data_IF_767870346614
#
_entry.id   IF_767870346614
#
_cell.length_a   1.000
_cell.length_b   1.000
_cell.length_c   1.000
_cell.angle_alpha   90.00
_cell.angle_beta   90.00
_cell.angle_gamma   90.00
#
_symmetry.space_group_name_H-M   'P 1'
#
loop_
_entity.id
_entity.type
_entity.pdbx_description
1 polymer ?
#
# COMPACT_ATOMS: atom_id res chain seq x y z
N UNK A 1 -23.51 -5.80 -3.79
CA UNK A 1 -22.19 -6.11 -4.99
C UNK A 1 -21.36 -5.39 -4.43
N UNK A 2 -19.98 -5.69 -4.58
CA UNK A 2 -18.64 -6.29 -4.48
C UNK A 2 -18.23 -4.47 -5.05
N UNK A 3 -17.45 -3.68 -4.28
CA UNK A 3 -17.25 -2.54 -4.84
C UNK A 3 -16.08 -2.48 -5.88
N UNK A 4 -16.70 -1.43 -7.29
CA UNK A 4 -15.90 -1.95 -7.90
C UNK A 4 -14.71 -1.73 -8.75
N UNK A 5 -13.92 -0.22 -7.25
CA UNK A 5 -12.53 -0.46 -6.73
C UNK A 5 -11.85 -1.66 -6.45
N UNK A 6 -12.55 -1.87 -5.00
CA UNK A 6 -11.76 -3.11 -4.69
C UNK A 6 -11.96 -4.54 -5.37
N UNK A 7 -12.99 -4.60 -6.28
CA UNK A 7 -12.92 -5.77 -7.50
C UNK A 7 -11.72 -5.34 -8.36
N UNK A 8 -11.35 -3.95 -8.99
CA UNK A 8 -10.27 -4.10 -10.30
C UNK A 8 -8.62 -4.17 -9.35
N UNK A 9 -8.66 -4.31 -8.28
CA UNK A 9 -7.67 -4.43 -7.53
C UNK A 9 -7.38 -5.94 -7.16
N UNK A 10 -8.04 -6.38 -7.05
CA UNK A 10 -8.21 -7.88 -6.26
C UNK A 10 -8.08 -9.08 -7.82
N UNK A 11 -8.61 -8.24 -8.72
CA UNK A 11 -8.56 -9.15 -9.96
C UNK A 11 -7.48 -8.10 -11.00
N UNK A 12 -6.40 -7.67 -10.74
CA UNK A 12 -5.33 -6.42 -11.00
C UNK A 12 -5.60 -5.87 -13.01
N UNK A 13 -7.02 -5.53 -12.60
CA UNK A 13 -7.70 -5.28 -13.79
C UNK A 13 -7.44 -3.80 -14.10
N UNK A 14 -7.64 -3.23 -14.91
CA UNK A 14 -7.72 -1.53 -15.01
C UNK A 14 -9.03 -0.87 -14.30
N UNK A 15 -8.72 0.26 -13.83
CA UNK A 15 -10.40 1.13 -13.16
C UNK A 15 -11.43 1.16 -13.65
N UNK A 16 -12.36 0.65 -13.89
CA UNK A 16 -13.52 0.87 -14.77
C UNK A 16 -13.75 2.16 -14.58
N UNK A 17 -13.05 3.18 -14.99
CA UNK A 17 -13.28 4.59 -14.75
C UNK A 17 -14.82 5.23 -14.70
N UNK A 18 -15.41 4.86 -16.35
CA UNK A 18 -16.97 5.03 -16.46
C UNK A 18 -17.59 4.87 -15.55
N UNK A 19 -17.61 3.97 -14.54
CA UNK A 19 -18.63 3.07 -13.51
C UNK A 19 -18.19 3.34 -12.36
N UNK A 20 -16.93 4.37 -11.85
CA UNK A 20 -17.15 4.68 -10.54
C UNK A 20 -17.99 6.38 -10.48
N UNK A 21 -18.29 5.56 -8.92
CA UNK A 21 -18.95 6.62 -8.23
C UNK A 21 -18.74 8.00 -7.25
N UNK A 22 -19.05 8.79 -6.77
CA UNK A 22 -17.92 9.08 -5.67
C UNK A 22 -18.43 8.39 -4.30
N UNK A 23 -19.60 7.86 -4.16
CA UNK A 23 -19.66 6.72 -2.92
C UNK A 23 -18.85 5.62 -2.78
N UNK A 24 -18.02 5.16 -4.00
CA UNK A 24 -17.45 4.09 -4.03
C UNK A 24 -16.26 3.88 -3.70
N UNK A 25 -16.09 5.02 -3.73
CA UNK A 25 -13.87 5.92 -3.25
C UNK A 25 -13.57 5.56 -1.59
N UNK A 26 -14.81 5.85 -0.69
CA UNK A 26 -14.24 5.73 0.68
C UNK A 26 -14.75 4.48 1.23
N UNK A 27 -15.34 3.47 1.04
CA UNK A 27 -15.52 2.40 1.77
C UNK A 27 -14.28 1.59 0.63
N UNK A 28 -13.99 1.70 -0.22
CA UNK A 28 -12.58 0.90 -0.72
C UNK A 28 -11.37 1.13 -0.67
N UNK A 29 -11.18 2.59 -0.04
CA UNK A 29 -9.92 3.36 0.61
C UNK A 29 -9.63 2.88 1.91
N UNK A 30 -10.82 2.97 2.50
CA UNK A 30 -11.28 2.40 4.47
C UNK A 30 -10.71 0.67 4.48
N UNK A 31 -11.35 -0.27 3.76
CA UNK A 31 -10.74 -1.26 3.61
C UNK A 31 -9.62 -1.68 3.32
N UNK A 32 -9.14 -1.11 2.30
CA UNK A 32 -7.59 -1.17 1.94
C UNK A 32 -6.52 -0.81 3.35
N UNK A 33 -6.77 0.46 3.79
CA UNK A 33 -6.33 0.97 4.86
C UNK A 33 -5.88 0.14 6.16
N UNK A 34 -7.23 -0.18 6.40
CA UNK A 34 -7.10 -1.21 7.32
C UNK A 34 -6.57 -2.76 7.30
N UNK A 35 -6.89 -2.85 5.95
CA UNK A 35 -5.38 -4.11 5.67
C UNK A 35 -3.89 -4.09 5.35
N UNK A 36 -4.05 -2.86 4.85
CA UNK A 36 -2.64 -2.59 5.11
C UNK A 36 -1.78 -2.42 6.67
N UNK A 37 -3.10 -1.89 7.44
CA UNK A 37 -2.62 -1.73 8.71
C UNK A 37 -2.36 -3.08 9.47
N UNK A 38 -3.08 -4.00 8.93
CA UNK A 38 -3.39 -5.08 9.81
C UNK A 38 -2.10 -6.28 9.22
N UNK A 39 -1.43 -6.22 7.89
CA UNK A 39 -0.55 -7.05 7.14
C UNK A 39 0.99 -5.85 7.54
N UNK A 40 0.89 -4.33 7.82
CA UNK A 40 1.94 -3.64 8.56
C UNK A 40 2.33 -4.23 9.60
N UNK A 41 1.06 -4.91 10.69
CA UNK A 41 1.16 -4.98 12.08
C UNK A 41 1.56 -6.78 11.78
N UNK A 42 1.64 -7.47 10.96
CA UNK A 42 2.00 -8.80 11.12
C UNK A 42 3.64 -9.13 10.44
N UNK A 43 3.50 -7.96 9.72
CA UNK A 43 5.43 -7.95 8.92
C UNK A 43 5.87 -7.39 10.11
N UNK A 44 5.68 -6.29 10.93
CA UNK A 44 6.68 -6.09 12.29
C UNK A 44 7.11 -6.94 13.07
N UNK A 45 5.73 -7.71 13.31
CA UNK A 45 5.98 -8.95 14.46
C UNK A 45 6.66 -9.86 13.90
N UNK A 46 7.03 -10.35 12.62
CA UNK A 46 7.55 -11.31 11.94
C UNK A 46 8.92 -10.98 12.13
N UNK A 47 9.38 -9.46 11.57
CA UNK A 47 10.71 -9.37 11.52
C UNK A 47 11.18 -8.71 12.74
N UNK A 48 10.54 -8.64 13.35
CA UNK A 48 10.75 -8.16 15.19
C UNK A 48 11.46 -9.48 15.82
N UNK A 49 11.21 -10.95 15.27
CA UNK A 49 12.13 -12.07 15.91
C UNK A 49 13.15 -12.14 15.19
N UNK A 50 13.81 -13.05 16.59
CA UNK A 50 15.50 -12.40 16.31
C UNK A 50 15.64 -13.76 15.35
N UNK A 51 15.16 -14.88 15.01
CA UNK A 51 15.16 -15.91 13.93
C UNK A 51 14.45 -15.98 13.13
N UNK A 52 14.04 -14.29 12.75
CA UNK A 52 13.26 -13.86 11.38
C UNK A 52 14.47 -14.38 10.10
N UNK A 53 14.05 -14.85 8.75
CA UNK A 53 14.48 -14.94 7.94
C UNK A 53 14.43 -13.78 7.00
N UNK A 54 15.62 -12.78 7.02
CA UNK A 54 15.87 -11.78 6.37
C UNK A 54 16.31 -11.64 4.43
N UNK A 55 15.49 -11.94 3.90
CA UNK A 55 15.55 -12.45 2.61
C UNK A 55 15.03 -10.78 1.79
N UNK A 56 14.82 -10.91 0.90
CA UNK A 56 14.69 -10.03 -0.12
C UNK A 56 12.96 -9.80 -0.06
N UNK A 57 12.29 -11.56 -0.29
CA UNK A 57 11.03 -11.76 -0.47
C UNK A 57 10.40 -11.46 0.56
N UNK A 58 11.34 -11.81 1.58
CA UNK A 58 10.69 -11.16 3.32
C UNK A 58 10.14 -10.13 3.47
N UNK A 59 10.85 -8.98 3.03
CA UNK A 59 11.01 -7.48 3.72
C UNK A 59 10.91 -7.05 1.83
N UNK A 60 11.48 -7.08 0.88
CA UNK A 60 10.87 -6.21 0.01
C UNK A 60 10.20 -6.33 -1.09
N UNK A 61 9.51 -7.67 -1.29
CA UNK A 61 8.65 -8.23 -1.77
C UNK A 61 7.34 -7.82 -1.12
N UNK A 62 7.20 -8.84 0.39
CA UNK A 62 6.26 -8.48 1.17
C UNK A 62 5.77 -6.61 0.94
N UNK A 63 6.76 -5.70 1.29
CA UNK A 63 6.69 -4.23 1.38
C UNK A 63 5.92 -4.32 0.03
N UNK A 64 5.93 -4.64 -1.36
CA UNK A 64 5.49 -3.91 -2.24
C UNK A 64 3.85 -4.67 -2.49
N UNK A 65 3.70 -6.26 -1.61
CA UNK A 65 2.59 -6.34 -1.89
C UNK A 65 1.34 -5.65 -0.64
N UNK A 66 1.86 -5.38 -0.03
CA UNK A 66 0.87 -4.85 1.17
C UNK A 66 1.04 -3.31 0.32
N UNK A 67 1.58 -2.71 0.09
CA UNK A 67 1.64 -1.36 -0.66
C UNK A 67 0.42 -1.27 -1.46
N UNK A 68 0.60 -2.66 -2.53
CA UNK A 68 0.14 -2.00 -3.61
C UNK A 68 -1.70 -1.61 -3.95
N UNK A 69 -2.19 -2.51 -2.93
CA UNK A 69 -3.78 -2.14 -3.14
C UNK A 69 -4.00 -0.59 -2.70
N UNK A 70 -3.13 -0.30 -1.57
CA UNK A 70 -4.16 1.46 -1.21
C UNK A 70 -3.28 2.35 -2.29
N UNK A 71 -2.27 2.42 -2.61
CA UNK A 71 -1.18 3.28 -3.59
C UNK A 71 -1.91 3.12 -4.58
N UNK A 72 -2.79 1.69 -5.53
CA UNK A 72 -3.33 1.76 -6.74
C UNK A 72 -4.57 2.58 -6.46
N UNK A 73 -5.54 2.29 -5.32
CA UNK A 73 -6.30 3.06 -5.01
C UNK A 73 -6.77 4.75 -5.37
N UNK A 74 -5.69 4.82 -4.37
CA UNK A 74 -5.56 6.21 -3.89
C UNK A 74 -5.05 6.84 -5.56
N UNK A 75 -3.91 6.31 -6.03
CA UNK A 75 -3.73 6.35 -7.76
C UNK A 75 -4.95 6.90 -8.37
N UNK A 76 -6.14 6.47 -7.85
CA UNK A 76 -7.56 6.61 -8.90
C UNK A 76 -8.36 7.93 -8.22
N UNK A 77 -7.67 8.27 -7.03
CA UNK A 77 -8.71 9.10 -6.76
C UNK A 77 -7.70 10.24 -7.07
N UNK A 78 -6.87 10.47 -6.95
CA UNK A 78 -5.25 11.52 -7.17
C UNK A 78 -5.69 11.94 -8.61
N UNK A 79 -5.72 10.81 -9.36
CA UNK A 79 -6.30 10.64 -11.25
C UNK A 79 -7.17 11.76 -11.30
N UNK A 80 -8.40 11.01 -11.24
CA UNK A 80 -9.67 11.92 -10.89
C UNK A 80 -9.43 13.14 -10.48
N UNK A 81 -9.37 13.20 -9.52
CA UNK A 81 -9.40 14.70 -8.67
C UNK A 81 -8.10 15.66 -10.14
N UNK A 82 -7.08 15.10 -11.02
CA UNK A 82 -6.82 16.16 -11.40
C UNK A 82 -7.41 16.14 -12.98
N UNK A 83 -7.94 15.00 -13.69
CA UNK A 83 -8.79 15.09 -14.92
C UNK A 83 -10.41 15.54 -15.09
N UNK A 84 -11.23 14.93 -14.02
CA UNK A 84 -12.11 14.68 -13.93
C UNK A 84 -13.18 15.28 -12.47
N UNK A 85 -12.63 16.73 -11.61
CA UNK A 85 -12.55 17.65 -10.66
C UNK A 85 -13.77 17.84 -11.02
N UNK A 86 -15.17 17.14 -9.90
CA UNK A 86 -16.22 17.45 -9.59
C UNK A 86 -16.15 17.60 -8.02
N UNK A 87 -17.19 18.83 -7.26
CA UNK A 87 -17.27 18.85 -5.81
C UNK A 87 -17.33 17.79 -4.87
N UNK A 88 -17.69 17.10 -5.00
CA UNK A 88 -17.85 15.64 -4.67
C UNK A 88 -17.12 14.66 -4.64
N UNK A 89 -15.85 14.75 -5.84
CA UNK A 89 -14.62 14.04 -5.53
C UNK A 89 -13.56 14.75 -5.04
N UNK A 90 -14.08 15.98 -4.62
CA UNK A 90 -12.88 17.31 -3.90
C UNK A 90 -13.31 16.49 -2.43
N UNK A 91 -14.68 16.40 -2.16
CA UNK A 91 -15.01 16.16 -0.63
C UNK A 91 -14.52 15.06 -0.35
N UNK A 92 -14.53 14.02 -0.65
CA UNK A 92 -13.75 12.56 -0.69
C UNK A 92 -12.45 12.51 -0.77
N UNK A 93 -11.74 13.28 -1.09
CA UNK A 93 -10.29 13.64 -1.06
C UNK A 93 -9.74 13.68 0.26
N UNK A 94 -10.39 15.36 0.07
CA UNK A 94 -10.30 16.32 1.39
C UNK A 94 -10.74 15.64 2.78
N UNK A 95 -11.83 14.46 2.74
CA UNK A 95 -12.09 13.13 3.81
C UNK A 95 -11.03 12.44 4.33
N UNK A 96 -10.36 11.67 3.00
CA UNK A 96 -9.96 10.59 3.38
C UNK A 96 -8.15 11.00 3.05
N UNK A 97 -7.54 12.21 2.56
CA UNK A 97 -6.22 12.55 2.66
C UNK A 97 -5.56 12.41 3.88
N UNK A 98 -5.93 12.89 5.32
CA UNK A 98 -5.65 12.48 6.34
C UNK A 98 -5.53 11.38 6.88
N UNK A 99 -6.35 10.56 6.18
CA UNK A 99 -6.33 9.08 6.85
C UNK A 99 -5.17 8.20 6.22
N UNK A 100 -5.44 8.38 4.94
CA UNK A 100 -4.24 7.62 4.12
C UNK A 100 -2.86 8.31 4.44
N UNK A 101 -2.27 9.81 4.75
CA UNK A 101 -1.21 9.88 5.39
C UNK A 101 -0.91 9.62 6.43
N UNK A 102 -1.95 9.17 7.21
CA UNK A 102 -1.15 9.01 8.61
C UNK A 102 -1.16 7.29 8.32
N UNK A 103 -1.60 6.21 7.31
CA UNK A 103 -1.28 5.33 7.27
C UNK A 103 -0.04 5.21 6.65
N UNK A 104 0.25 5.80 5.46
CA UNK A 104 1.21 5.78 5.16
C UNK A 104 2.88 6.21 5.25
N UNK A 105 2.26 7.36 6.38
CA UNK A 105 3.21 7.54 7.19
C UNK A 105 3.88 6.49 8.38
N UNK A 106 2.98 5.97 8.77
CA UNK A 106 3.20 4.79 10.11
C UNK A 106 4.07 3.79 8.97
N UNK A 107 3.59 3.35 7.67
CA UNK A 107 4.65 2.72 7.01
C UNK A 107 5.82 2.85 6.95
N UNK A 108 5.99 4.02 6.41
CA UNK A 108 7.31 4.75 6.34
C UNK A 108 8.14 4.98 7.05
N UNK A 109 7.53 5.30 8.64
CA UNK A 109 8.22 5.39 9.39
C UNK A 109 8.71 4.01 10.54
N UNK A 110 8.14 2.74 9.91
CA UNK A 110 8.41 1.62 10.87
C UNK A 110 9.89 1.25 10.92
N UNK A 111 10.35 1.62 12.16
CA UNK A 111 11.43 1.21 12.43
C UNK A 111 12.12 -0.14 12.79
N UNK A 112 11.05 -1.61 12.52
CA UNK A 112 11.30 -2.70 12.36
C UNK A 112 12.02 -2.95 11.02
N UNK A 113 10.69 -2.12 10.25
CA UNK A 113 11.15 -2.54 8.30
C UNK A 113 12.70 -1.94 8.50
N UNK A 114 12.90 -0.81 8.97
CA UNK A 114 14.20 0.33 8.51
C UNK A 114 14.90 -1.11 9.01
N UNK A 115 14.87 -1.47 9.80
CA UNK A 115 16.12 -2.55 10.72
C UNK A 115 16.64 -4.01 9.77
N UNK A 116 15.06 -4.06 9.46
CA UNK A 116 15.44 -5.55 8.27
C UNK A 116 15.90 -4.92 7.31
N UNK A 117 15.62 -3.91 6.30
CA UNK A 117 15.83 -3.71 5.33
C UNK A 117 17.55 -3.52 5.79
N UNK A 118 18.12 -2.85 6.78
CA UNK A 118 20.05 -2.52 7.02
C UNK A 118 20.53 -4.15 6.81
N UNK A 119 19.65 -5.00 7.67
CA UNK A 119 19.87 -6.46 8.15
C UNK A 119 20.11 -7.20 6.49
N UNK A 120 18.93 -6.55 5.42
CA UNK A 120 19.47 -7.05 4.35
C UNK A 120 21.01 -6.56 3.39
N UNK A 121 20.96 -5.41 3.81
CA UNK A 121 22.01 -4.36 3.11
C UNK A 121 23.19 -4.94 3.20
N UNK A 122 23.31 -5.75 4.94
CA UNK A 122 24.53 -5.87 5.63
C UNK A 122 25.11 -7.30 5.30
N UNK A 123 23.79 -8.63 5.05
CA UNK A 123 23.87 -9.26 4.53
C UNK A 123 24.81 -10.03 3.46
N UNK A 124 25.42 -11.35 3.64
CA UNK A 124 26.28 -12.06 2.15
C UNK A 124 25.53 -12.57 1.68
N UNK A 125 23.86 -12.53 1.51
CA UNK A 125 23.25 -12.44 0.02
C UNK A 125 22.80 -11.33 -0.39
N UNK A 126 23.30 -10.31 -0.11
CA UNK A 126 23.41 -8.68 -1.07
C UNK A 126 23.97 -8.93 -2.43
N UNK A 127 25.20 -8.96 -2.17
CA UNK A 127 25.86 -9.93 -3.16
C UNK A 127 25.43 -10.61 -4.28
N UNK A 128 24.69 -11.40 -3.77
CA UNK A 128 23.70 -11.92 -4.88
C UNK A 128 22.32 -11.92 -5.98
N UNK A 129 22.03 -10.24 -5.04
CA UNK A 129 20.92 -10.20 -5.39
C UNK A 129 20.76 -9.18 -6.92
N UNK A 130 20.02 -9.11 -7.86
CA UNK A 130 20.35 -8.63 -8.80
C UNK A 130 20.48 -7.34 -8.96
N UNK A 131 21.06 -6.39 -10.15
CA UNK A 131 21.91 -5.14 -10.13
C UNK A 131 20.44 -3.76 -9.73
N UNK A 132 19.27 -4.75 -9.51
CA UNK A 132 18.37 -3.44 -10.04
C UNK A 132 17.25 -3.36 -8.25
N UNK A 133 17.81 -5.01 -7.63
CA UNK A 133 17.95 -4.81 -6.29
C UNK A 133 18.79 -4.34 -5.33
N UNK A 134 19.55 -3.61 -5.59
CA UNK A 134 20.67 -3.24 -5.24
C UNK A 134 21.03 -1.41 -5.44
#
# INVERSE_FOLDING_TARGET
MLNPLTRCVQEYALPPFAQLRPDDYAPALRTAMEELATDLAAMEEDLADPGADISWESVMDRLEIIDDPLDRLWGVVTHMSMVANVPELRTVQAELEPEVLAVQDKRAQSVVIYKAMVALRDSSDWNLLTPEQQ
#
